data_IF_069162003247
#
_entry.id   IF_069162003247
#
_cell.length_a   1.000
_cell.length_b   1.000
_cell.length_c   1.000
_cell.angle_alpha   90.00
_cell.angle_beta   90.00
_cell.angle_gamma   90.00
#
_symmetry.space_group_name_H-M   'P 1'
#
loop_
_entity.id
_entity.type
_entity.pdbx_description
1 polymer ?
#
# COMPACT_ATOMS: atom_id res chain seq x y z
N UNK A 1 -29.05 31.09 -15.04
CA UNK A 1 -28.08 29.52 -15.32
C UNK A 1 -26.79 29.88 -15.02
N UNK A 2 -26.37 29.19 -13.99
CA UNK A 2 -25.06 28.87 -13.55
C UNK A 2 -24.19 27.51 -14.14
N UNK A 3 -23.99 27.54 -15.65
CA UNK A 3 -22.64 26.44 -15.92
C UNK A 3 -21.84 26.06 -14.82
N UNK A 4 -21.97 24.28 -14.42
CA UNK A 4 -21.57 23.60 -13.53
C UNK A 4 -20.55 22.91 -14.09
N UNK A 5 -19.52 23.88 -14.25
CA UNK A 5 -17.79 22.99 -15.35
C UNK A 5 -18.24 21.43 -14.74
N UNK A 6 -17.94 21.21 -15.97
CA UNK A 6 -17.67 19.64 -16.42
C UNK A 6 -16.15 19.35 -15.91
N UNK A 7 -16.28 18.08 -15.01
CA UNK A 7 -15.34 17.62 -14.13
C UNK A 7 -14.95 16.60 -15.49
N UNK A 8 -13.60 17.05 -15.82
CA UNK A 8 -12.63 16.13 -16.75
C UNK A 8 -12.31 14.55 -16.11
N UNK A 9 -12.61 13.70 -16.52
CA UNK A 9 -12.02 12.75 -15.74
C UNK A 9 -10.57 12.75 -16.55
N UNK A 10 -9.34 12.84 -15.77
CA UNK A 10 -8.28 12.58 -16.28
C UNK A 10 -8.12 11.31 -16.35
N UNK A 11 -7.83 10.78 -18.07
CA UNK A 11 -7.77 9.59 -18.50
C UNK A 11 -6.37 9.15 -18.00
N UNK A 12 -6.39 8.10 -17.38
CA UNK A 12 -5.01 7.25 -17.02
C UNK A 12 -3.91 7.18 -17.78
N UNK A 13 -3.00 8.28 -17.62
CA UNK A 13 -1.74 7.93 -18.58
C UNK A 13 -1.52 6.70 -18.02
N UNK A 14 -0.61 6.25 -19.29
CA UNK A 14 0.29 4.96 -18.85
C UNK A 14 1.68 5.06 -18.42
N UNK A 15 1.44 5.77 -16.96
CA UNK A 15 2.62 5.85 -16.30
C UNK A 15 3.05 4.29 -15.78
N UNK A 16 4.14 4.08 -16.19
CA UNK A 16 5.33 2.72 -15.94
C UNK A 16 5.22 1.88 -14.82
N UNK A 17 4.04 1.02 -15.07
CA UNK A 17 3.25 -0.21 -14.15
C UNK A 17 4.63 -0.53 -13.01
N UNK A 18 5.02 0.00 -12.66
CA UNK A 18 6.41 -0.13 -11.50
C UNK A 18 5.37 -0.20 -10.11
N UNK A 19 5.18 -1.60 -9.72
CA UNK A 19 5.08 -1.54 -7.86
C UNK A 19 6.54 -0.80 -6.92
N UNK A 20 5.92 -0.10 -6.20
CA UNK A 20 6.89 0.39 -5.65
C UNK A 20 6.24 -0.06 -3.96
N UNK A 21 7.60 -0.35 -3.20
CA UNK A 21 7.17 -0.96 -2.35
C UNK A 21 8.30 -0.08 -0.73
N UNK A 22 7.58 -0.44 0.56
CA UNK A 22 8.40 0.94 1.47
C UNK A 22 8.46 0.09 2.64
N UNK A 23 9.42 -0.29 3.85
CA UNK A 23 9.48 -0.24 5.31
C UNK A 23 9.85 0.82 5.98
N UNK A 24 9.66 1.01 7.25
CA UNK A 24 10.32 1.78 7.79
C UNK A 24 9.83 1.75 9.11
N UNK A 25 10.64 0.80 10.73
CA UNK A 25 10.42 1.05 11.39
C UNK A 25 8.88 0.17 11.84
N UNK A 26 8.52 -0.69 11.58
CA UNK A 26 7.25 -1.88 11.38
C UNK A 26 6.21 -0.99 9.98
N UNK A 27 6.28 0.04 9.96
CA UNK A 27 5.56 0.79 8.73
C UNK A 27 5.73 0.19 7.50
N UNK A 28 4.80 -0.15 6.71
CA UNK A 28 4.92 -0.72 5.30
C UNK A 28 3.89 0.13 4.45
N UNK A 29 4.48 0.22 3.42
CA UNK A 29 3.61 0.27 2.26
C UNK A 29 4.10 -0.37 0.95
N UNK A 30 2.58 -0.50 -0.47
CA UNK A 30 2.83 -1.13 -1.19
C UNK A 30 2.23 -0.16 -2.33
N UNK A 31 2.62 0.33 -3.42
CA UNK A 31 2.10 1.04 -4.34
C UNK A 31 1.65 0.33 -5.72
N UNK A 32 0.19 -0.19 -6.27
CA UNK A 32 0.37 -0.86 -7.41
C UNK A 32 -0.20 0.15 -8.52
N UNK A 33 -0.05 1.19 -9.41
CA UNK A 33 -0.78 2.30 -10.08
C UNK A 33 -1.30 2.86 -8.56
N UNK A 34 -3.05 3.27 -8.97
CA UNK A 34 -3.36 4.06 -8.38
C UNK A 34 -4.13 3.33 -6.97
N UNK A 35 -3.28 2.03 -6.88
CA UNK A 35 -4.03 1.74 -5.26
C UNK A 35 -2.32 1.56 -4.28
N UNK A 36 -3.12 1.84 -3.28
CA UNK A 36 -1.73 2.00 -1.83
C UNK A 36 -2.20 1.06 -1.05
N UNK A 37 -1.54 0.27 -0.65
CA UNK A 37 -2.12 -0.01 0.46
C UNK A 37 -0.48 0.12 1.59
N UNK A 38 -1.07 0.59 2.94
CA UNK A 38 0.03 0.98 3.88
C UNK A 38 -0.74 0.87 5.20
N UNK A 39 0.26 0.52 6.48
CA UNK A 39 0.01 0.21 7.94
C UNK A 39 0.90 0.93 8.40
N UNK A 40 0.89 1.10 9.99
CA UNK A 40 1.74 2.27 10.84
C UNK A 40 1.99 0.85 11.73
N UNK A 41 1.39 -0.56 11.42
CA UNK A 41 2.02 -2.19 11.89
C UNK A 41 2.12 -3.23 11.34
N UNK A 42 3.04 -3.23 10.62
CA UNK A 42 3.04 -4.62 9.68
C UNK A 42 2.81 -5.86 9.97
N UNK A 43 2.89 -6.12 11.64
CA UNK A 43 3.13 -7.26 12.59
C UNK A 43 1.69 -7.59 13.13
N UNK A 44 0.76 -6.50 12.88
CA UNK A 44 -0.59 -6.20 13.13
C UNK A 44 -1.29 -6.69 11.27
N UNK A 45 -1.79 -7.84 11.55
CA UNK A 45 -2.44 -7.96 9.90
C UNK A 45 -4.05 -7.59 10.06
N UNK A 46 -4.68 -6.84 10.98
CA UNK A 46 -5.84 -5.74 10.98
C UNK A 46 -5.10 -4.37 10.24
N UNK A 47 -3.96 -3.91 10.52
CA UNK A 47 -3.71 -2.59 10.93
C UNK A 47 -3.83 -1.76 9.55
N UNK A 48 -3.74 -2.53 8.10
CA UNK A 48 -3.39 -2.58 6.70
C UNK A 48 -5.01 -1.89 6.45
N UNK A 49 -4.61 -1.05 6.05
CA UNK A 49 -5.41 0.63 4.99
C UNK A 49 -4.94 0.34 3.19
N UNK A 50 -6.28 0.73 2.98
CA UNK A 50 -6.24 0.43 1.48
C UNK A 50 -6.84 1.85 1.13
N UNK A 51 -6.56 2.09 -0.06
CA UNK A 51 -6.59 3.53 -0.57
C UNK A 51 -6.54 3.98 -2.29
N UNK A 52 -7.23 4.31 -2.96
CA UNK A 52 -7.47 4.54 -4.33
C UNK A 52 -6.79 5.76 -4.20
N UNK A 53 -5.50 6.05 -5.13
CA UNK A 53 -4.89 7.50 -5.26
C UNK A 53 -5.48 7.77 -6.64
N UNK A 54 -6.59 7.33 -7.18
CA UNK A 54 -6.78 8.02 -8.01
C UNK A 54 -7.96 9.20 -8.26
N UNK A 55 -8.38 8.97 -7.65
CA UNK A 55 -9.59 9.63 -6.49
C UNK A 55 -8.96 10.22 -5.82
N UNK A 56 -8.67 10.01 -4.53
CA UNK A 56 -8.63 10.89 -3.51
C UNK A 56 -7.27 10.13 -2.57
N UNK A 57 -6.08 11.20 -2.95
CA UNK A 57 -4.40 11.53 -3.03
C UNK A 57 -4.08 11.57 -1.84
N UNK A 58 -4.65 12.07 -0.58
CA UNK A 58 -4.46 12.36 0.67
C UNK A 58 -4.67 11.22 1.01
N UNK A 59 -5.36 9.83 0.86
CA UNK A 59 -5.20 9.27 1.99
C UNK A 59 -6.07 9.00 2.87
N UNK A 60 -7.43 9.70 3.07
CA UNK A 60 -8.56 10.17 3.85
C UNK A 60 -9.75 9.02 4.37
N UNK A 61 -9.98 7.73 2.65
CA UNK A 61 -10.36 7.23 3.02
C UNK A 61 -9.71 5.48 2.53
N UNK A 62 -10.00 5.22 3.92
CA UNK A 62 -9.86 3.73 3.73
C UNK A 62 -11.19 2.87 3.25
N UNK A 63 -10.90 1.95 1.97
CA UNK A 63 -11.40 1.01 1.18
C UNK A 63 -11.08 -0.40 1.57
N UNK A 64 -10.39 -0.46 2.43
CA UNK A 64 -9.85 -2.54 2.34
C UNK A 64 -11.12 -3.57 2.88
N UNK A 65 -12.13 -3.04 3.42
CA UNK A 65 -13.33 -4.08 3.89
C UNK A 65 -14.50 -3.65 2.60
N UNK A 66 -14.03 -2.90 1.68
CA UNK A 66 -15.16 -2.76 -0.21
C UNK A 66 -14.22 -3.77 -0.86
N UNK A 67 -12.90 -3.97 -0.65
CA UNK A 67 -11.87 -4.83 -1.61
C UNK A 67 -10.59 -5.53 -0.78
N UNK A 68 -11.30 -6.14 0.19
CA UNK A 68 -10.54 -7.55 1.01
C UNK A 68 -9.91 -8.15 -0.29
N UNK A 69 -9.88 -8.61 -1.31
CA UNK A 69 -9.09 -9.44 -2.56
C UNK A 69 -7.91 -8.83 -2.66
N UNK A 70 -7.59 -7.23 -2.78
CA UNK A 70 -7.05 -6.80 -3.29
C UNK A 70 -5.46 -6.42 -2.17
N UNK A 71 -6.19 -5.94 -1.31
CA UNK A 71 -5.41 -5.96 0.55
C UNK A 71 -5.03 -7.55 0.39
N UNK A 72 -5.10 -8.60 0.22
CA UNK A 72 -4.56 -9.90 0.26
C UNK A 72 -3.49 -9.86 -1.19
N UNK A 73 -3.71 -9.54 -2.20
CA UNK A 73 -3.05 -9.38 -3.21
C UNK A 73 -1.99 -8.33 -2.91
N UNK A 74 -2.08 -7.09 -2.48
CA UNK A 74 -1.16 -6.14 -2.64
C UNK A 74 -0.25 -6.73 -1.26
N UNK A 75 -0.47 -7.44 -0.37
CA UNK A 75 0.03 -7.29 1.39
C UNK A 75 1.01 -8.85 0.93
N UNK A 76 0.55 -9.69 -0.35
CA UNK A 76 1.31 -11.00 -0.38
C UNK A 76 2.10 -10.14 -1.46
N UNK A 77 1.77 -9.17 -2.52
CA UNK A 77 3.34 -8.55 -2.83
C UNK A 77 4.25 -8.18 -2.18
N UNK A 78 3.83 -7.15 -1.07
CA UNK A 78 4.88 -6.92 0.37
C UNK A 78 5.39 -7.63 0.70
N UNK A 79 5.08 -8.57 1.18
CA UNK A 79 5.64 -9.55 1.86
C UNK A 79 6.75 -10.40 0.94
N UNK A 80 6.68 -10.85 -0.50
CA UNK A 80 7.48 -11.51 -1.36
C UNK A 80 8.54 -10.56 -1.50
N UNK A 81 8.78 -8.88 -1.30
CA UNK A 81 9.81 -8.04 -1.47
C UNK A 81 10.44 -7.70 -0.16
N UNK A 82 9.81 -7.90 0.96
CA UNK A 82 9.79 -7.82 2.37
C UNK A 82 10.77 -8.87 2.79
N UNK A 83 10.86 -10.11 2.16
CA UNK A 83 11.60 -11.17 2.02
C UNK A 83 12.37 -11.02 1.56
N UNK A 84 12.69 -10.62 0.58
CA UNK A 84 13.53 -10.60 -0.86
C UNK A 84 14.87 -9.53 -0.20
N UNK A 85 14.24 -8.15 0.39
CA UNK A 85 15.01 -7.26 0.75
C UNK A 85 15.43 -7.41 2.01
N UNK A 86 15.22 -8.41 2.74
CA UNK A 86 15.79 -8.98 3.90
C UNK A 86 15.03 -7.79 5.33
N UNK A 87 13.99 -7.40 5.16
CA UNK A 87 13.48 -6.67 6.01
C UNK A 87 12.64 -7.82 6.77
N UNK A 88 11.98 -8.76 6.46
CA UNK A 88 11.74 -10.42 7.04
C UNK A 88 12.37 -11.20 7.36
N UNK A 89 12.82 -11.79 8.07
CA UNK A 89 11.94 -11.89 9.31
C UNK A 89 12.35 -10.75 10.32
N UNK A 90 11.68 -10.35 10.90
CA UNK A 90 11.84 -9.02 11.50
C UNK A 90 13.05 -8.73 12.54
N UNK A 91 13.99 -8.16 12.80
CA UNK A 91 15.22 -7.52 13.80
C UNK A 91 15.06 -8.55 15.01
N UNK A 92 13.98 -8.61 16.09
CA UNK A 92 13.51 -9.57 17.12
C UNK A 92 13.58 -10.64 17.03
N UNK A 93 13.20 -11.44 15.39
CA UNK A 93 12.81 -12.80 15.32
C UNK A 93 13.80 -13.41 14.50
N UNK A 94 14.86 -12.44 14.46
CA UNK A 94 16.26 -13.67 13.78
C UNK A 94 17.22 -14.29 14.90
N UNK A 95 17.18 -15.39 14.65
CA UNK A 95 17.31 -16.25 15.79
C UNK A 95 18.70 -15.84 16.51
N UNK A 96 19.88 -15.12 15.84
CA UNK A 96 21.61 -14.75 15.97
C UNK A 96 21.42 -13.54 16.39
N UNK A 97 20.69 -13.02 17.00
CA UNK A 97 21.59 -11.48 17.77
C UNK A 97 22.32 -12.13 18.96
N UNK A 98 22.92 -12.77 19.09
CA UNK A 98 23.84 -12.58 20.09
C UNK A 98 24.46 -11.19 20.14
N UNK A 99 24.41 -11.19 20.84
CA UNK A 99 25.23 -9.52 21.86
C UNK A 99 26.40 -10.31 22.38
#
# INVERSE_FOLDING_TARGET
MSSRGERTTRAAKPGNSRTMFWEHETHAAVRKGDWKLVTLDATDDAAWELYDLSDVRTETQNVAHQHPELVVELKTEWNAWAKQANVLPWPKERSNYSK
#
